data_IF_579256623324
#
_entry.id   IF_579256623324
#
_cell.length_a   1.000
_cell.length_b   1.000
_cell.length_c   1.000
_cell.angle_alpha   90.00
_cell.angle_beta   90.00
_cell.angle_gamma   90.00
#
_symmetry.space_group_name_H-M   'P 1'
#
loop_
_entity.id
_entity.type
_entity.pdbx_description
1 polymer ?
#
# COMPACT_ATOMS: atom_id res chain seq x y z
N UNK A 1 10.29 -5.73 17.37
CA UNK A 1 9.42 -5.10 17.65
C UNK A 1 8.96 -4.24 16.72
N UNK A 2 9.57 -3.06 15.58
CA UNK A 2 8.70 -2.69 14.49
C UNK A 2 8.27 -3.73 13.28
N UNK A 3 8.94 -4.53 12.93
CA UNK A 3 8.91 -5.73 11.79
C UNK A 3 7.23 -6.43 12.32
N UNK A 4 7.31 -6.78 13.65
CA UNK A 4 6.45 -7.32 14.05
C UNK A 4 5.05 -6.30 14.07
N UNK A 5 5.09 -5.17 14.45
CA UNK A 5 4.27 -4.19 14.31
C UNK A 5 3.19 -4.16 12.77
N UNK A 6 4.51 -4.22 11.65
CA UNK A 6 4.05 -3.72 10.24
C UNK A 6 3.85 -5.10 10.16
N UNK A 7 4.27 -6.36 10.40
CA UNK A 7 3.31 -7.82 10.20
C UNK A 7 2.14 -7.47 10.49
N UNK A 8 2.01 -7.60 11.33
CA UNK A 8 0.52 -7.31 11.93
C UNK A 8 -0.59 -7.05 11.20
N UNK A 9 -0.06 -5.46 11.35
CA UNK A 9 -0.62 -4.30 10.27
C UNK A 9 -0.87 -4.73 8.85
N UNK A 10 0.04 -5.33 7.63
CA UNK A 10 0.01 -5.54 6.98
C UNK A 10 -0.84 -6.97 6.89
N UNK A 11 -1.02 -7.85 7.62
CA UNK A 11 -2.07 -9.09 7.75
C UNK A 11 -3.36 -8.50 8.18
N UNK A 12 -3.92 -7.70 8.75
CA UNK A 12 -4.73 -7.22 8.97
C UNK A 12 -5.68 -6.48 7.35
N UNK A 13 -4.52 -5.49 7.09
CA UNK A 13 -5.15 -4.86 5.97
C UNK A 13 -5.36 -5.54 4.85
N UNK A 14 -4.03 -6.86 4.51
CA UNK A 14 -4.62 -7.56 2.87
C UNK A 14 -5.68 -8.23 3.13
N UNK A 15 -5.87 -9.12 4.61
CA UNK A 15 -7.23 -9.59 4.59
C UNK A 15 -8.47 -8.21 4.34
N UNK A 16 -8.66 -7.37 4.74
CA UNK A 16 -9.73 -6.38 4.70
C UNK A 16 -9.39 -5.70 2.93
N UNK A 17 -8.59 -6.03 2.32
CA UNK A 17 -8.52 -5.70 1.20
C UNK A 17 -9.18 -6.96 -0.11
N UNK A 18 -9.17 -8.17 0.89
CA UNK A 18 -9.97 -9.43 -0.20
C UNK A 18 -11.45 -9.49 0.51
N UNK A 19 -11.44 -9.04 1.61
CA UNK A 19 -12.93 -8.67 2.02
C UNK A 19 -13.95 -7.59 1.54
N UNK A 20 -12.67 -6.45 1.87
CA UNK A 20 -13.76 -5.21 1.35
C UNK A 20 -14.79 -4.87 0.13
N UNK A 21 -15.89 -4.93 0.02
CA UNK A 21 -16.53 -4.45 -1.49
C UNK A 21 -16.37 -3.44 -1.70
N UNK A 22 -16.24 -2.36 -1.25
CA UNK A 22 -15.82 -0.73 -1.38
C UNK A 22 -14.94 -0.59 -1.96
N UNK A 23 -14.71 -0.53 -3.36
CA UNK A 23 -13.47 0.11 -4.24
C UNK A 23 -12.29 0.95 -3.54
N UNK A 24 -13.29 2.19 -3.47
CA UNK A 24 -12.43 3.42 -2.85
C UNK A 24 -11.55 2.76 -1.75
N UNK A 25 -12.42 2.21 -0.59
CA UNK A 25 -11.83 1.82 0.67
C UNK A 25 -10.84 0.65 0.18
N UNK A 26 -10.96 -0.46 -0.58
CA UNK A 26 -10.21 -0.75 -1.20
C UNK A 26 -8.62 -0.46 -1.64
N UNK A 27 -8.86 0.49 -2.42
CA UNK A 27 -6.96 0.62 -2.74
C UNK A 27 -6.67 1.31 -1.50
N UNK A 28 -6.95 2.46 -0.76
CA UNK A 28 -6.64 2.73 0.62
C UNK A 28 -5.59 1.77 1.57
N UNK A 29 -6.19 0.07 1.25
CA UNK A 29 -5.50 -0.66 1.60
C UNK A 29 -4.09 -1.10 0.88
N UNK A 30 -4.76 -1.58 -0.49
CA UNK A 30 -3.45 -1.54 -1.35
C UNK A 30 -2.40 -0.71 -0.90
N UNK A 31 -2.82 0.54 -0.69
CA UNK A 31 -1.54 1.48 -0.67
C UNK A 31 -1.07 1.31 0.56
N UNK A 32 -1.58 1.16 1.73
CA UNK A 32 -0.40 0.51 2.90
C UNK A 32 0.26 -0.92 2.82
N UNK A 33 -0.15 -1.44 1.81
CA UNK A 33 0.31 -2.73 1.52
C UNK A 33 1.30 -2.72 0.82
N UNK A 34 1.45 -1.84 0.05
CA UNK A 34 2.81 -1.30 -1.25
C UNK A 34 3.87 -0.99 -0.40
N UNK A 35 3.49 -0.26 0.78
CA UNK A 35 4.72 0.82 1.91
C UNK A 35 4.97 0.01 3.10
N UNK A 36 4.31 -0.82 3.25
CA UNK A 36 4.50 -1.58 4.27
C UNK A 36 5.45 -3.10 3.86
N UNK A 37 5.72 -4.25 2.49
CA UNK A 37 5.76 -4.26 1.75
C UNK A 37 7.65 -3.75 1.63
N UNK A 38 7.77 -2.55 1.56
CA UNK A 38 9.14 -2.08 0.79
C UNK A 38 10.14 -2.29 2.58
N UNK A 39 8.69 -1.58 3.57
CA UNK A 39 9.58 -1.56 4.75
C UNK A 39 9.91 -3.11 5.40
N UNK A 40 9.10 -3.70 5.12
CA UNK A 40 9.59 -5.24 5.50
C UNK A 40 11.03 -5.27 4.86
N UNK A 41 11.11 -5.58 3.05
CA UNK A 41 12.57 -5.68 2.78
C UNK A 41 13.30 -4.68 3.31
N UNK A 42 13.46 -3.75 3.42
CA UNK A 42 14.28 -2.97 4.25
C UNK A 42 14.82 -3.66 5.78
N UNK A 43 14.06 -4.21 6.08
CA UNK A 43 14.32 -4.21 7.78
C UNK A 43 14.65 -5.92 8.31
N UNK A 44 14.27 -6.53 7.43
CA UNK A 44 14.52 -8.06 7.53
C UNK A 44 15.52 -8.65 6.87
N UNK A 45 15.78 -8.61 5.61
CA UNK A 45 16.91 -8.53 5.02
C UNK A 45 17.97 -7.59 5.08
N UNK A 46 19.18 -8.28 5.49
CA UNK A 46 20.16 -7.77 5.72
C UNK A 46 21.39 -7.81 4.46
N UNK A 47 21.01 -7.16 3.50
CA UNK A 47 21.82 -7.55 2.05
C UNK A 47 21.75 -5.79 1.49
N UNK A 48 22.66 -5.41 1.18
CA UNK A 48 23.12 -4.63 0.10
C UNK A 48 21.82 -4.57 -1.35
N UNK A 49 21.77 -5.50 -1.31
CA UNK A 49 20.75 -5.85 -2.65
C UNK A 49 19.24 -5.70 -2.14
N UNK A 50 18.89 -6.24 -1.12
CA UNK A 50 17.45 -5.84 -0.59
C UNK A 50 17.37 -3.99 -0.03
N UNK A 51 18.45 -3.19 0.47
CA UNK A 51 17.72 -1.59 0.37
C UNK A 51 17.57 -1.28 -1.80
N UNK A 52 17.84 -2.06 -2.53
CA UNK A 52 17.72 -2.03 -3.86
C UNK A 52 15.96 -2.05 -3.98
N UNK A 53 16.16 -3.43 -3.83
CA UNK A 53 14.42 -4.13 -3.95
C UNK A 53 13.45 -3.22 -2.87
N UNK A 54 13.85 -2.64 -1.89
CA UNK A 54 13.27 -1.83 -1.02
C UNK A 54 12.64 -0.61 -1.50
N UNK A 55 14.10 0.16 -1.94
CA UNK A 55 13.84 1.51 -3.01
C UNK A 55 13.09 1.73 -3.81
N UNK A 56 12.87 0.33 -5.11
CA UNK A 56 12.11 0.23 -6.14
C UNK A 56 10.99 0.13 -5.82
N UNK A 57 10.49 -0.63 -4.86
CA UNK A 57 9.11 -1.08 -4.33
C UNK A 57 8.33 0.41 -3.62
N UNK A 58 9.24 0.99 -2.84
CA UNK A 58 9.11 2.55 -2.73
C UNK A 58 8.83 3.56 -3.41
N UNK A 59 9.32 3.42 -4.25
CA UNK A 59 9.04 4.38 -5.92
C UNK A 59 7.92 4.02 -6.44
N UNK A 60 7.84 2.49 -7.10
CA UNK A 60 6.23 1.95 -7.34
C UNK A 60 5.35 2.02 -6.41
N UNK A 61 5.40 1.85 -5.28
CA UNK A 61 4.36 2.27 -4.24
C UNK A 61 4.13 3.52 -4.32
N UNK A 62 4.91 4.51 -4.17
CA UNK A 62 4.55 6.26 -4.36
C UNK A 62 3.94 6.33 -5.75
N UNK A 63 4.47 6.18 -7.26
CA UNK A 63 3.38 6.29 -8.30
C UNK A 63 1.87 5.81 -7.64
N UNK A 64 1.94 4.33 -7.72
CA UNK A 64 0.68 3.70 -7.52
C UNK A 64 -0.16 4.45 -6.36
N UNK A 65 0.33 4.92 -5.45
CA UNK A 65 -0.34 5.72 -4.37
C UNK A 65 -0.81 7.28 -4.81
N UNK A 66 -0.19 7.83 -6.18
CA UNK A 66 -0.71 8.84 -6.82
C UNK A 66 -1.62 8.63 -7.67
N UNK A 67 -1.76 7.50 -8.00
CA UNK A 67 -3.01 7.05 -9.32
C UNK A 67 -4.06 6.35 -8.57
N UNK A 68 -3.64 6.19 -7.20
CA UNK A 68 -5.27 5.69 -6.35
C UNK A 68 -5.52 7.21 -5.64
N UNK A 69 -4.69 7.96 -5.26
CA UNK A 69 -5.59 9.27 -5.10
C UNK A 69 -6.31 10.53 -6.22
N UNK A 70 -5.84 9.96 -7.67
CA UNK A 70 -6.41 10.67 -8.61
C UNK A 70 -7.68 9.92 -8.73
N UNK A 71 -7.73 8.35 -9.13
CA UNK A 71 -8.91 7.68 -8.96
C UNK A 71 -9.57 7.56 -7.98
N UNK A 72 -9.70 8.24 -6.70
CA UNK A 72 -10.78 8.52 -5.72
C UNK A 72 -10.80 9.77 -5.86
N UNK A 73 -10.40 10.89 -6.21
CA UNK A 73 -11.15 12.54 -6.65
C UNK A 73 -11.97 11.99 -7.35
N UNK A 74 -11.47 11.76 -8.80
CA UNK A 74 -12.44 11.15 -10.25
C UNK A 74 -13.48 10.64 -9.90
N UNK A 75 -13.50 9.56 -8.73
CA UNK A 75 -14.61 8.60 -8.22
C UNK A 75 -15.73 9.68 -7.51
N UNK A 76 -15.20 10.68 -6.99
CA UNK A 76 -15.80 11.67 -5.79
C UNK A 76 -16.95 12.49 -6.88
N UNK A 77 -16.08 13.11 -7.56
CA UNK A 77 -16.38 14.15 -8.79
C UNK A 77 -17.35 13.48 -9.78
N UNK A 78 -17.33 12.11 -9.98
CA UNK A 78 -19.01 11.22 -10.62
C UNK A 78 -19.99 11.16 -9.64
N UNK A 79 -19.74 11.21 -8.19
CA UNK A 79 -20.64 10.94 -7.29
C UNK A 79 -21.11 12.15 -7.28
N UNK A 80 -20.56 13.38 -7.55
CA UNK A 80 -21.59 14.88 -7.60
C UNK A 80 -22.53 15.14 -8.83
N UNK A 81 -21.81 14.98 -9.39
CA UNK A 81 -22.42 15.27 -10.72
C UNK A 81 -23.75 14.12 -11.22
N UNK A 82 -24.01 13.00 -10.63
CA UNK A 82 -25.16 12.05 -10.63
C UNK A 82 -26.55 12.88 -9.48
#
# INVERSE_FOLDING_TARGET
MYVEIIGVILIFVSLRALITKNRAERLLYLNVIGFGVSALIALVINTPFALIVAAAFFICSTISANAIAYTLKKLDEEIILD
#
